data_IF_977680661168
#
_entry.id   IF_977680661168
#
_cell.length_a   1.000
_cell.length_b   1.000
_cell.length_c   1.000
_cell.angle_alpha   90.00
_cell.angle_beta   90.00
_cell.angle_gamma   90.00
#
_symmetry.space_group_name_H-M   'P 1'
#
loop_
_entity.id
_entity.type
_entity.pdbx_description
1 polymer ?
#
# COMPACT_ATOMS: atom_id res chain seq x y z
N UNK A 1 19.19 -11.72 18.62
CA UNK A 1 19.22 -10.43 18.50
C UNK A 1 17.94 -9.91 18.80
N UNK A 2 18.11 -8.90 19.06
CA UNK A 2 16.75 -8.02 18.95
C UNK A 2 16.90 -6.81 18.21
N UNK A 3 15.44 -6.89 17.44
CA UNK A 3 16.00 -5.73 15.94
C UNK A 3 14.75 -5.09 16.35
N UNK A 4 13.85 -5.04 17.60
CA UNK A 4 12.80 -4.16 17.89
C UNK A 4 11.95 -4.00 18.99
N UNK A 5 11.42 -3.05 19.37
CA UNK A 5 10.39 -3.19 20.62
C UNK A 5 8.83 -2.77 20.52
N UNK A 6 7.91 -3.02 21.27
CA UNK A 6 6.82 -2.40 21.22
C UNK A 6 6.29 -0.97 21.56
N UNK A 7 6.06 0.14 21.17
CA UNK A 7 5.64 1.38 21.23
C UNK A 7 4.06 1.47 22.06
N UNK A 8 4.18 1.11 22.95
CA UNK A 8 2.42 0.78 23.78
C UNK A 8 1.69 2.00 23.79
N UNK A 9 2.32 3.18 23.88
CA UNK A 9 1.98 4.71 24.20
C UNK A 9 1.51 4.92 22.56
N UNK A 10 2.29 5.07 21.80
CA UNK A 10 1.86 5.39 20.05
C UNK A 10 1.18 4.05 19.70
N UNK A 11 1.41 2.66 20.09
CA UNK A 11 0.62 1.78 19.37
C UNK A 11 1.29 1.52 18.07
N UNK A 12 2.70 1.52 17.99
CA UNK A 12 3.84 1.27 17.45
C UNK A 12 4.59 -0.09 17.75
N UNK A 13 5.30 -0.95 16.48
CA UNK A 13 5.97 -1.18 16.57
C UNK A 13 7.42 -0.63 15.91
N UNK A 14 8.27 -0.84 16.93
CA UNK A 14 9.59 0.15 16.82
C UNK A 14 11.53 -0.58 16.15
N UNK A 15 11.65 -0.56 15.07
CA UNK A 15 12.69 -1.22 14.71
C UNK A 15 13.78 -0.36 14.45
N UNK A 16 14.66 -1.16 15.50
CA UNK A 16 15.64 0.04 16.01
C UNK A 16 17.18 -0.49 14.66
N UNK A 17 17.32 -1.82 14.13
CA UNK A 17 18.26 -1.95 13.21
C UNK A 17 17.37 -2.57 12.16
N UNK A 18 17.98 -2.05 10.74
CA UNK A 18 17.35 -1.65 9.67
C UNK A 18 17.26 -3.13 8.90
N UNK A 19 18.84 -3.89 9.01
CA UNK A 19 19.26 -5.16 9.02
C UNK A 19 18.31 -6.18 9.62
N UNK A 20 17.19 -6.06 8.87
CA UNK A 20 16.31 -7.45 9.86
C UNK A 20 16.29 -8.62 9.40
N UNK A 21 16.65 -9.77 9.17
CA UNK A 21 16.63 -11.29 8.94
C UNK A 21 15.77 -11.30 7.53
N UNK A 22 14.58 -10.74 7.64
CA UNK A 22 13.79 -10.58 6.58
C UNK A 22 13.09 -9.28 6.37
N UNK A 23 12.37 -8.69 5.30
CA UNK A 23 11.79 -7.44 5.46
C UNK A 23 10.53 -7.55 6.50
N UNK A 24 10.35 -6.91 7.12
CA UNK A 24 9.50 -7.08 8.27
C UNK A 24 8.38 -5.60 7.47
N UNK A 25 6.53 -5.97 7.42
CA UNK A 25 6.10 -5.20 6.61
C UNK A 25 4.46 -4.76 7.75
N UNK A 26 4.14 -3.87 7.07
CA UNK A 26 3.02 -3.15 7.23
C UNK A 26 2.06 -2.67 6.22
N UNK A 27 1.19 -2.39 6.21
CA UNK A 27 -0.13 -2.37 5.40
C UNK A 27 -0.59 -1.01 5.39
N UNK A 28 -0.69 0.11 4.64
CA UNK A 28 -1.10 1.07 4.21
C UNK A 28 -2.72 0.89 3.75
N UNK A 29 -3.18 1.70 3.85
CA UNK A 29 -4.34 2.18 3.13
C UNK A 29 -5.66 2.10 4.05
N UNK A 30 -6.54 2.79 2.87
CA UNK A 30 -7.71 3.02 2.51
C UNK A 30 -8.89 1.49 1.69
N UNK A 31 -10.16 1.59 1.69
CA UNK A 31 -10.73 0.48 1.23
C UNK A 31 -9.99 0.72 -0.36
N UNK A 32 -10.56 1.76 -1.15
CA UNK A 32 -10.15 1.99 -2.16
C UNK A 32 -8.49 1.73 -2.85
N UNK A 33 -7.74 1.95 -1.75
CA UNK A 33 -6.00 2.14 -1.90
C UNK A 33 -5.29 1.17 -1.31
N UNK A 34 -4.51 0.18 -1.64
CA UNK A 34 -3.57 -1.19 -0.77
C UNK A 34 -2.01 -0.45 -0.45
N UNK A 35 -1.69 -0.60 0.41
CA UNK A 35 0.23 -0.59 -0.21
C UNK A 35 0.77 -1.86 0.96
N UNK A 36 2.20 -2.17 0.54
CA UNK A 36 2.69 -2.70 1.14
C UNK A 36 4.20 -2.70 1.38
N UNK A 37 4.14 -1.94 2.31
CA UNK A 37 5.39 -1.39 2.76
C UNK A 37 6.78 -2.37 4.04
N UNK A 38 7.78 -2.13 3.57
CA UNK A 38 8.81 -2.91 4.66
C UNK A 38 9.34 -1.73 5.38
N UNK A 39 10.35 -1.86 6.21
CA UNK A 39 11.21 -1.05 7.13
C UNK A 39 11.94 -0.33 6.42
N UNK A 40 12.28 -1.09 5.33
CA UNK A 40 13.44 -0.27 4.55
C UNK A 40 12.91 0.24 3.15
N UNK A 41 11.49 0.36 3.31
CA UNK A 41 10.46 1.22 2.39
C UNK A 41 10.25 0.23 0.78
N UNK A 42 10.51 -0.83 0.77
CA UNK A 42 10.67 -2.03 0.30
C UNK A 42 8.95 -2.21 -0.24
N UNK A 43 8.39 -2.69 -1.18
CA UNK A 43 7.22 -3.19 -1.30
C UNK A 43 6.29 -2.84 -2.70
N UNK A 44 5.04 -2.34 -2.59
CA UNK A 44 4.69 -2.22 -3.47
C UNK A 44 3.07 -1.64 -3.10
N UNK A 45 2.20 -0.75 -3.99
CA UNK A 45 0.74 0.17 -3.89
C UNK A 45 -0.13 -0.51 -5.02
N UNK A 46 -1.53 -0.03 -4.69
CA UNK A 46 -2.53 -0.93 -5.72
C UNK A 46 -3.90 -0.19 -5.52
N UNK A 47 -4.68 0.01 -6.40
CA UNK A 47 -5.93 0.32 -6.30
C UNK A 47 -6.86 -0.64 -6.52
N UNK A 48 -7.53 -0.94 -5.46
CA UNK A 48 -9.03 -1.62 -5.43
C UNK A 48 -8.65 -3.11 -5.60
N UNK A 49 -7.71 -3.59 -6.19
CA UNK A 49 -7.13 -5.13 -6.30
C UNK A 49 -5.39 -5.16 -6.35
N UNK A 50 -4.83 -5.77 -5.71
CA UNK A 50 -3.65 -6.40 -5.00
C UNK A 50 -3.06 -7.05 -6.46
N UNK A 51 -4.03 -7.29 -7.47
CA UNK A 51 -3.36 -8.40 -8.46
C UNK A 51 -3.72 -7.92 -9.92
N UNK A 52 -4.89 -6.72 -9.99
CA UNK A 52 -4.88 -5.66 -11.07
C UNK A 52 -5.27 -5.15 -11.33
N UNK A 53 -4.73 -4.08 -10.14
CA UNK A 53 -4.58 -2.77 -9.71
C UNK A 53 -3.40 -2.22 -9.40
N UNK A 54 -2.61 -2.99 -9.51
CA UNK A 54 -0.78 -2.28 -9.39
C UNK A 54 -0.73 -1.10 -9.65
N UNK A 55 0.24 -0.51 -8.94
CA UNK A 55 0.60 1.06 -9.27
C UNK A 55 2.39 0.79 -9.37
N UNK A 56 2.75 0.68 -8.33
CA UNK A 56 4.32 0.19 -8.22
C UNK A 56 4.64 -1.32 -8.10
N UNK A 57 5.88 -1.24 -9.03
CA UNK A 57 6.20 -3.01 -9.23
C UNK A 57 7.16 -3.07 -7.95
N UNK A 58 6.90 -4.85 -7.60
CA UNK A 58 7.74 -5.61 -6.81
C UNK A 58 8.00 -6.77 -7.25
N UNK A 59 9.09 -7.33 -6.97
CA UNK A 59 10.11 -8.15 -7.50
C UNK A 59 10.24 -9.24 -6.40
N UNK A 60 8.73 -10.02 -6.53
CA UNK A 60 8.91 -11.28 -5.54
C UNK A 60 9.76 -12.47 -5.42
N UNK A 61 10.17 -13.44 -4.44
CA UNK A 61 11.16 -13.60 -4.39
C UNK A 61 12.32 -13.50 -4.65
N UNK A 62 12.74 -12.39 -4.31
CA UNK A 62 13.72 -11.39 -4.72
C UNK A 62 14.38 -10.79 -3.04
N UNK A 63 15.47 -10.19 -3.56
CA UNK A 63 15.28 -9.05 -2.34
C UNK A 63 14.17 -7.97 -2.32
N UNK A 64 14.14 -7.41 -1.63
CA UNK A 64 13.11 -6.38 -1.11
C UNK A 64 13.31 -4.91 -2.08
N UNK A 65 12.78 -4.79 -3.41
CA UNK A 65 13.40 -3.89 -4.20
C UNK A 65 11.90 -4.00 -5.60
N UNK A 66 11.81 -2.91 -6.06
CA UNK A 66 11.96 -1.91 -5.84
C UNK A 66 10.83 -1.36 -4.89
N UNK A 67 10.48 -0.29 -4.58
CA UNK A 67 10.38 0.60 -3.11
C UNK A 67 9.91 1.84 -3.09
N UNK A 68 9.86 2.38 -2.23
CA UNK A 68 8.97 4.29 -2.17
C UNK A 68 10.24 5.06 -1.73
N UNK A 69 11.63 5.13 -2.62
CA UNK A 69 12.86 5.17 -2.27
C UNK A 69 13.05 7.27 -2.41
N UNK A 70 13.70 7.65 -1.14
CA UNK A 70 13.60 9.18 -1.42
C UNK A 70 15.23 9.02 -1.30
N UNK A 71 16.29 9.39 -2.25
CA UNK A 71 17.69 9.20 -1.86
C UNK A 71 17.77 11.30 -1.47
N UNK A 72 18.75 11.27 -0.43
CA UNK A 72 19.61 12.09 -0.67
C UNK A 72 20.70 12.60 -0.85
N UNK A 73 21.61 13.27 -1.50
CA UNK A 73 22.91 13.91 -2.07
C UNK A 73 23.43 15.19 -1.04
N UNK A 74 24.27 15.14 -0.13
CA UNK A 74 25.33 16.34 -0.28
C UNK A 74 26.15 16.99 -1.73
N UNK A 75 25.64 18.30 -1.96
CA UNK A 75 26.23 18.39 -2.98
C UNK A 75 27.30 18.94 -3.27
N UNK A 76 27.70 19.41 -1.84
CA UNK A 76 29.18 19.91 -1.46
C UNK A 76 30.10 18.90 -1.49
N UNK A 77 29.92 17.55 -1.85
CA UNK A 77 30.99 16.43 -1.63
C UNK A 77 31.09 15.22 -2.48
N UNK A 78 29.34 15.47 -2.85
CA UNK A 78 28.71 13.86 -4.19
C UNK A 78 28.23 12.68 -3.39
N UNK A 79 28.25 12.78 -1.57
CA UNK A 79 28.17 11.78 -0.77
C UNK A 79 26.56 11.57 -0.73
N UNK A 80 26.00 10.76 -0.88
CA UNK A 80 24.65 9.94 -0.84
C UNK A 80 24.25 9.21 -0.39
N UNK A 81 23.19 9.02 0.34
CA UNK A 81 22.61 7.67 1.02
C UNK A 81 20.78 8.15 0.90
N UNK A 82 20.32 6.97 1.22
CA UNK A 82 18.55 6.68 0.86
C UNK A 82 18.26 7.32 2.66
N UNK A 83 17.09 7.74 2.35
CA UNK A 83 16.08 8.07 3.42
C UNK A 83 15.67 6.89 4.64
N UNK A 84 15.14 5.60 4.03
CA UNK A 84 15.33 4.64 4.33
C UNK A 84 16.92 4.05 3.91
N UNK A 85 17.31 3.24 4.75
CA UNK A 85 18.55 2.47 4.93
C UNK A 85 18.86 1.86 3.43
N UNK A 86 18.25 0.96 3.30
CA UNK A 86 17.99 0.46 1.84
C UNK A 86 17.17 1.15 0.95
N UNK A 87 17.75 1.38 -0.46
CA UNK A 87 18.37 0.55 -1.16
C UNK A 87 20.26 1.07 -1.07
N UNK A 88 20.71 2.17 -1.01
CA UNK A 88 21.75 2.37 -0.41
C UNK A 88 22.84 1.64 0.29
N UNK A 89 22.04 1.22 1.42
CA UNK A 89 23.02 0.56 2.27
C UNK A 89 23.89 0.99 3.12
N UNK A 90 23.76 2.37 3.30
CA UNK A 90 25.29 3.27 4.19
C UNK A 90 24.97 2.73 5.20
N UNK A 91 26.65 2.65 5.85
CA UNK A 91 26.77 1.85 6.85
C UNK A 91 27.56 2.27 8.17
N UNK A 92 28.34 2.95 7.93
CA UNK A 92 29.94 3.57 9.11
C UNK A 92 28.38 4.95 8.89
N UNK A 93 28.19 5.48 10.36
CA UNK A 93 27.65 6.66 10.64
C UNK A 93 26.36 6.88 10.62
N UNK A 94 25.23 5.64 10.12
CA UNK A 94 24.37 5.43 9.16
C UNK A 94 23.42 5.02 10.61
N UNK A 95 22.44 6.27 11.20
CA UNK A 95 21.41 5.76 12.54
C UNK A 95 20.17 5.50 11.24
N UNK A 96 19.80 4.69 11.84
CA UNK A 96 17.96 4.62 11.20
C UNK A 96 16.67 3.81 12.11
N UNK A 97 15.43 4.52 12.26
CA UNK A 97 14.75 3.88 13.51
C UNK A 97 13.21 4.10 12.22
N UNK A 98 12.66 2.56 12.27
CA UNK A 98 11.50 2.22 11.53
C UNK A 98 10.43 1.93 12.93
N UNK A 99 9.31 3.33 12.74
CA UNK A 99 7.62 2.89 13.27
C UNK A 99 7.07 2.32 11.92
N UNK A 100 6.31 0.97 12.33
CA UNK A 100 5.18 0.58 12.03
C UNK A 100 3.80 0.91 13.00
N UNK A 101 3.57 1.72 12.47
CA UNK A 101 1.88 2.34 13.27
C UNK A 101 0.73 1.57 12.47
N UNK A 102 0.05 1.92 13.03
CA UNK A 102 -1.54 1.29 12.36
C UNK A 102 -1.90 2.31 10.94
N UNK A 103 -2.08 1.67 9.95
CA UNK A 103 -2.01 2.33 8.92
C UNK A 103 -1.14 3.05 8.26
N UNK A 104 0.18 3.41 8.74
CA UNK A 104 1.30 4.18 8.41
C UNK A 104 2.63 3.88 9.22
N UNK A 105 3.63 4.16 8.01
CA UNK A 105 5.06 3.74 8.71
C UNK A 105 5.61 5.32 8.27
N UNK A 106 6.34 5.35 9.77
CA UNK A 106 7.84 6.46 9.60
C UNK A 106 9.18 5.64 9.71
N UNK A 107 10.05 6.02 8.68
CA UNK A 107 11.21 6.03 8.61
C UNK A 107 12.21 6.87 8.77
N UNK A 108 12.50 7.25 10.21
CA UNK A 108 14.01 7.98 10.73
C UNK A 108 15.05 7.41 10.34
N UNK A 109 15.95 8.11 10.14
CA UNK A 109 17.63 8.77 9.80
C UNK A 109 18.20 9.38 9.64
N UNK A 110 19.40 9.26 10.29
CA UNK A 110 20.48 10.44 10.70
C UNK A 110 21.89 9.84 10.33
N UNK A 111 22.45 10.86 9.65
CA UNK A 111 23.87 10.52 8.97
C UNK A 111 24.38 11.65 8.30
N UNK A 112 25.93 11.94 8.75
CA UNK A 112 26.32 13.27 8.33
C UNK A 112 25.89 14.26 9.27
N UNK A 113 25.15 14.55 10.00
CA UNK A 113 24.73 15.84 10.46
C UNK A 113 23.34 16.50 9.70
N UNK A 114 22.57 15.37 8.63
CA UNK A 114 21.40 15.43 8.11
C UNK A 114 20.53 14.20 9.39
N UNK A 115 19.59 15.13 9.59
CA UNK A 115 18.42 14.05 10.08
C UNK A 115 17.14 13.87 8.66
N UNK A 116 16.45 12.61 8.90
CA UNK A 116 15.67 12.65 7.82
C UNK A 116 14.16 11.86 8.61
N UNK A 117 13.21 12.55 8.25
CA UNK A 117 11.90 11.54 8.61
C UNK A 117 11.36 11.33 7.68
N UNK A 118 10.76 10.46 6.96
CA UNK A 118 9.57 10.12 6.13
C UNK A 118 8.36 8.88 7.00
N UNK A 119 7.40 10.06 6.60
CA UNK A 119 5.71 9.31 7.23
C UNK A 119 5.52 8.59 6.28
N UNK A 120 5.32 7.26 5.48
CA UNK A 120 4.11 6.73 4.06
C UNK A 120 2.93 6.53 4.78
N UNK A 121 1.94 7.12 4.20
CA UNK A 121 0.38 6.68 4.18
C UNK A 121 -0.42 6.74 3.72
N UNK A 122 -1.83 6.15 3.44
CA UNK A 122 -2.48 6.91 2.65
C UNK A 122 -3.65 7.04 3.77
N UNK A 123 -4.18 8.45 3.12
CA UNK A 123 -5.13 9.23 3.91
C UNK A 123 -6.55 8.75 3.79
N UNK A 124 -7.22 9.03 4.74
CA UNK A 124 -8.63 8.29 5.04
C UNK A 124 -9.46 8.12 4.11
N UNK A 125 -9.88 7.32 3.30
CA UNK A 125 -10.92 7.43 2.21
C UNK A 125 -10.65 7.93 1.00
N UNK A 126 -8.85 7.92 0.86
CA UNK A 126 -8.71 8.57 -0.61
C UNK A 126 -8.05 7.10 -1.05
N UNK A 127 -7.55 7.55 -2.17
CA UNK A 127 -6.43 6.66 -2.96
C UNK A 127 -5.43 6.87 -4.01
N UNK A 128 -4.53 7.69 -2.99
CA UNK A 128 -3.21 7.62 -3.02
C UNK A 128 -2.31 7.73 -2.04
N UNK A 129 -1.19 7.50 -2.31
CA UNK A 129 0.12 7.59 -1.13
C UNK A 129 0.87 8.68 -0.84
N UNK A 130 0.68 9.20 0.26
CA UNK A 130 1.63 10.30 0.53
C UNK A 130 3.17 9.99 1.47
N UNK A 131 4.13 10.20 1.02
CA UNK A 131 5.71 10.47 1.47
C UNK A 131 6.05 11.51 1.83
N UNK A 132 5.66 11.72 3.34
CA UNK A 132 6.24 13.07 3.88
C UNK A 132 7.37 13.11 4.17
N UNK A 133 8.56 13.34 4.04
CA UNK A 133 9.80 13.46 4.05
C UNK A 133 9.53 15.53 4.99
N UNK A 134 10.00 15.05 6.29
CA UNK A 134 10.94 16.12 7.08
C UNK A 134 12.49 15.85 7.20
N UNK A 135 13.12 17.20 6.71
CA UNK A 135 14.42 17.18 6.62
C UNK A 135 15.22 17.92 7.72
N UNK A 136 16.49 17.88 7.81
CA UNK A 136 16.97 18.69 8.99
C UNK A 136 18.67 18.60 9.34
N UNK A 137 18.88 20.32 9.01
CA UNK A 137 20.36 20.28 9.38
C UNK A 137 20.82 20.38 10.82
N UNK A 138 21.66 19.48 11.41
CA UNK A 138 21.81 19.12 12.77
C UNK A 138 23.47 19.82 12.93
N UNK A 139 23.81 19.44 11.45
CA UNK A 139 25.55 20.13 11.33
C UNK A 139 25.55 21.53 11.66
N UNK A 140 26.68 22.29 12.04
CA UNK A 140 27.21 23.67 12.12
C UNK A 140 27.37 24.31 11.00
N UNK A 141 27.33 23.92 9.74
CA UNK A 141 27.32 24.41 8.61
C UNK A 141 26.27 24.77 7.71
N UNK A 142 26.06 25.46 6.65
CA UNK A 142 25.01 25.57 5.10
C UNK A 142 25.27 24.00 4.61
N UNK A 143 24.04 23.12 3.92
CA UNK A 143 24.02 22.28 3.79
C UNK A 143 23.24 22.52 2.64
N UNK A 144 24.20 22.19 0.94
CA UNK A 144 23.18 21.75 -0.38
C UNK A 144 22.89 20.47 -0.54
N UNK A 145 21.70 20.45 -0.30
CA UNK A 145 20.66 18.80 -0.06
C UNK A 145 20.05 18.43 -1.65
N UNK A 146 20.43 17.89 -2.20
CA UNK A 146 19.59 17.67 -3.37
C UNK A 146 18.50 16.09 -3.24
N UNK A 147 17.72 15.98 -3.20
CA UNK A 147 16.64 15.08 -2.72
C UNK A 147 16.14 14.10 -4.03
N UNK A 148 16.09 13.33 -4.25
CA UNK A 148 15.28 12.53 -5.23
C UNK A 148 14.10 11.28 -4.92
N UNK A 149 13.30 11.80 -5.35
CA UNK A 149 12.14 10.59 -5.21
C UNK A 149 11.86 9.60 -6.00
N UNK A 150 11.78 8.66 -5.66
CA UNK A 150 11.84 7.95 -6.91
C UNK A 150 10.42 6.24 -6.65
N UNK A 151 9.92 6.49 -7.46
CA UNK A 151 8.62 5.23 -7.39
C UNK A 151 8.90 4.69 -8.94
N UNK A 152 9.01 3.07 -8.88
CA UNK A 152 8.69 2.72 -10.01
C UNK A 152 7.49 2.14 -10.48
N UNK A 153 7.07 2.61 -11.53
CA UNK A 153 5.88 1.54 -12.16
C UNK A 153 5.51 1.00 -12.55
N UNK A 154 4.56 -0.01 -12.62
CA UNK A 154 4.54 -0.85 -13.61
C UNK A 154 4.01 -0.57 -15.23
N UNK A 155 4.19 -1.61 -15.68
CA UNK A 155 3.30 -0.93 -17.14
C UNK A 155 2.08 -1.39 -17.29
N UNK A 156 1.58 -2.48 -16.38
CA UNK A 156 -0.02 -2.77 -16.58
C UNK A 156 -0.07 -2.97 -14.92
N UNK A 157 -1.34 -2.65 -14.91
CA UNK A 157 -2.44 -2.78 -13.34
C UNK A 157 -2.16 -4.53 -12.99
N UNK A 158 -2.33 -5.05 -14.13
CA UNK A 158 -2.12 -6.66 -13.75
C UNK A 158 -0.92 -6.94 -13.24
N UNK A 159 -0.89 -7.66 -12.14
CA UNK A 159 1.17 -8.11 -12.19
C UNK A 159 1.61 -9.40 -13.15
N UNK A 160 0.48 -10.40 -13.55
CA UNK A 160 1.16 -11.11 -14.69
C UNK A 160 1.34 -10.82 -15.63
N UNK A 161 0.26 -9.82 -16.05
CA UNK A 161 0.68 -9.36 -17.37
C UNK A 161 1.76 -7.85 -17.35
N UNK A 162 2.24 -7.08 -16.62
CA UNK A 162 3.47 -6.46 -16.50
C UNK A 162 4.77 -7.40 -16.13
N UNK A 163 4.37 -8.77 -15.69
CA UNK A 163 5.83 -9.71 -15.36
C UNK A 163 6.20 -10.62 -16.67
N UNK A 164 5.15 -11.30 -17.82
CA UNK A 164 5.11 -12.27 -18.15
C UNK A 164 4.75 -11.47 -20.17
N UNK A 165 3.87 -10.08 -20.54
CA UNK A 165 3.44 -10.31 -21.36
C UNK A 165 4.56 -9.06 -22.02
N UNK A 166 5.60 -9.10 -21.83
CA UNK A 166 6.50 -8.18 -22.48
C UNK A 166 6.53 -7.29 -23.37
N UNK A 167 6.46 -8.31 -24.46
CA UNK A 167 6.37 -7.53 -26.00
C UNK A 167 5.07 -6.96 -25.87
N UNK A 168 4.31 -7.09 -25.27
CA UNK A 168 2.96 -5.82 -25.38
C UNK A 168 2.88 -5.10 -24.32
N UNK A 169 3.67 -5.89 -22.85
CA UNK A 169 3.81 -4.19 -21.72
C UNK A 169 4.57 -3.53 -21.64
N UNK A 170 6.01 -3.86 -22.38
CA UNK A 170 6.66 -2.76 -22.86
C UNK A 170 6.51 -1.74 -23.94
N UNK A 171 5.12 -1.52 -24.72
CA UNK A 171 5.28 -0.82 -25.74
C UNK A 171 3.75 0.14 -25.30
N UNK A 172 3.57 -0.24 -24.47
CA UNK A 172 2.31 0.87 -23.82
C UNK A 172 2.27 1.67 -22.74
N UNK A 173 3.23 2.16 -22.63
CA UNK A 173 3.75 3.51 -21.37
C UNK A 173 4.71 4.65 -21.81
N UNK A 174 3.94 5.79 -21.22
CA UNK A 174 4.56 7.05 -22.22
C UNK A 174 4.55 7.89 -20.68
N UNK A 175 5.72 9.06 -20.62
CA UNK A 175 5.64 10.02 -19.04
C UNK A 175 5.76 10.80 -19.98
N UNK A 176 5.29 11.72 -19.01
CA UNK A 176 5.01 13.41 -19.18
C UNK A 176 5.48 13.77 -18.08
N UNK A 177 6.81 15.02 -18.23
CA UNK A 177 6.60 16.17 -16.80
C UNK A 177 5.47 17.19 -16.91
N UNK A 178 5.07 17.55 -15.69
CA UNK A 178 3.84 18.62 -16.00
C UNK A 178 3.86 19.25 -14.96
N UNK A 179 4.91 20.62 -15.00
CA UNK A 179 5.15 21.14 -13.70
C UNK A 179 5.75 19.94 -12.60
N UNK A 180 5.61 20.22 -11.53
CA UNK A 180 5.96 19.28 -10.48
C UNK A 180 5.64 17.81 -10.39
N UNK A 181 5.06 17.26 -11.22
CA UNK A 181 5.22 15.45 -11.68
C UNK A 181 5.05 14.95 -12.59
N UNK A 182 5.90 13.46 -12.67
CA UNK A 182 4.96 12.67 -13.45
C UNK A 182 4.51 11.96 -13.95
N UNK A 183 3.75 12.14 -15.05
CA UNK A 183 1.78 11.16 -15.68
C UNK A 183 2.62 10.20 -16.62
N UNK A 184 2.28 9.55 -15.88
CA UNK A 184 2.65 7.94 -16.89
C UNK A 184 1.45 7.60 -17.50
N UNK A 185 1.31 7.78 -18.73
CA UNK A 185 0.06 7.53 -19.51
C UNK A 185 0.51 5.73 -19.86
N UNK A 186 -0.54 5.05 -19.67
CA UNK A 186 -0.93 3.98 -20.33
C UNK A 186 -1.91 2.96 -21.72
N UNK A 187 -1.54 2.80 -22.60
CA UNK A 187 -2.69 2.73 -23.46
C UNK A 187 -3.43 3.78 -24.30
N UNK A 188 -2.13 5.27 -24.06
CA UNK A 188 -2.81 6.70 -24.48
C UNK A 188 -3.67 6.23 -25.93
N UNK A 189 -3.36 5.59 -26.91
CA UNK A 189 -3.82 5.57 -27.81
C UNK A 189 -5.16 4.37 -28.47
N UNK A 190 -5.87 4.60 -26.99
CA UNK A 190 -6.87 3.49 -27.07
C UNK A 190 -7.77 4.32 -26.05
N UNK A 191 -9.03 3.91 -26.15
CA UNK A 191 -10.49 4.36 -25.09
C UNK A 191 -10.06 3.90 -23.76
N UNK A 192 -9.15 2.69 -23.56
CA UNK A 192 -9.36 2.18 -22.11
C UNK A 192 -7.94 2.96 -21.15
N UNK A 193 -7.67 4.61 -21.87
CA UNK A 193 -6.53 4.95 -20.93
C UNK A 193 -6.88 5.19 -20.08
N UNK A 194 -5.57 5.03 -19.14
CA UNK A 194 -5.32 5.24 -17.82
C UNK A 194 -4.12 6.19 -17.27
N UNK A 195 -3.90 6.90 -16.41
CA UNK A 195 -3.07 7.70 -15.83
C UNK A 195 -2.41 7.41 -14.40
N UNK A 196 -1.41 7.55 -13.72
CA UNK A 196 -1.20 7.05 -13.02
C UNK A 196 0.18 8.64 -12.65
N UNK A 197 0.22 9.63 -11.05
CA UNK A 197 1.32 10.59 -10.96
C UNK A 197 1.60 10.34 -9.85
N UNK A 198 3.53 10.54 -10.22
CA UNK A 198 4.04 11.32 -8.73
C UNK A 198 4.19 12.38 -8.95
N UNK A 199 3.97 13.37 -8.44
CA UNK A 199 4.28 14.59 -7.74
C UNK A 199 4.94 14.58 -6.26
N UNK A 200 5.47 15.70 -6.62
CA UNK A 200 6.35 16.94 -5.46
C UNK A 200 5.97 18.03 -4.80
N UNK A 201 5.78 18.08 -3.82
CA UNK A 201 5.26 19.53 -3.12
C UNK A 201 6.34 20.19 -2.21
N UNK A 202 6.55 21.48 -2.00
CA UNK A 202 7.44 22.16 -1.01
C UNK A 202 8.34 22.38 -1.21
N UNK A 203 8.77 21.90 -2.84
CA UNK A 203 9.97 22.51 -3.65
C UNK A 203 9.77 22.97 -4.82
N UNK A 204 10.40 23.48 -5.63
CA UNK A 204 10.54 23.08 -7.67
C UNK A 204 11.23 21.95 -7.66
N UNK A 205 10.88 21.22 -8.95
CA UNK A 205 11.36 19.92 -9.50
C UNK A 205 12.73 20.74 -10.73
N UNK A 206 13.48 20.24 -10.37
CA UNK A 206 15.00 20.83 -10.97
C UNK A 206 15.31 20.17 -12.00
N UNK A 207 14.87 18.69 -11.75
CA UNK A 207 15.05 17.80 -13.19
C UNK A 207 14.62 16.79 -12.75
N UNK A 208 13.87 15.52 -13.66
CA UNK A 208 13.26 14.66 -13.60
C UNK A 208 14.03 13.28 -14.38
N UNK A 209 12.98 12.07 -14.01
CA UNK A 209 13.41 11.17 -15.38
C UNK A 209 11.84 9.96 -15.14
N UNK A 210 11.78 10.14 -16.61
CA UNK A 210 10.53 9.47 -16.89
C UNK A 210 10.86 8.00 -17.03
N UNK A 211 12.04 7.80 -17.87
CA UNK A 211 12.64 6.42 -18.14
C UNK A 211 13.73 6.01 -17.07
N UNK A 212 13.36 4.62 -16.53
CA UNK A 212 13.84 3.55 -15.31
C UNK A 212 15.75 3.56 -15.81
N UNK A 213 15.96 3.20 -16.89
CA UNK A 213 17.23 2.59 -17.23
C UNK A 213 17.89 3.92 -17.31
N UNK A 214 17.64 5.29 -17.52
CA UNK A 214 18.18 6.83 -17.64
C UNK A 214 18.29 7.44 -15.95
N UNK A 215 17.29 6.72 -15.56
CA UNK A 215 17.73 7.37 -13.94
C UNK A 215 18.93 6.36 -13.22
N UNK A 216 18.58 5.17 -13.08
CA UNK A 216 19.44 3.59 -12.55
C UNK A 216 20.57 3.98 -13.69
N UNK A 217 20.92 4.20 -14.80
CA UNK A 217 22.15 4.06 -15.30
C UNK A 217 21.73 2.64 -16.54
N UNK A 218 22.39 2.63 -17.17
CA UNK A 218 22.50 1.02 -17.92
C UNK A 218 23.54 0.15 -17.28
N UNK A 219 23.10 -0.93 -16.47
CA UNK A 219 23.22 -1.29 -15.59
C UNK A 219 23.69 -1.05 -14.21
N UNK A 220 22.79 -0.15 -13.92
CA UNK A 220 22.75 0.47 -12.95
C UNK A 220 21.60 -0.24 -11.90
N UNK A 221 21.98 0.43 -10.66
CA UNK A 221 21.43 -0.12 -9.30
C UNK A 221 20.87 0.76 -8.86
N UNK A 222 19.73 0.09 -7.55
CA UNK A 222 18.73 1.46 -6.97
C UNK A 222 20.10 1.49 -5.50
N UNK A 223 21.14 0.97 -5.55
CA UNK A 223 21.98 1.41 -3.96
C UNK A 223 22.83 2.40 -4.82
N UNK A 224 22.82 2.84 -6.39
CA UNK A 224 24.16 3.99 -6.46
C UNK A 224 23.29 4.47 -7.99
N UNK A 225 21.89 4.71 -8.30
CA UNK A 225 21.40 5.29 -9.73
C UNK A 225 22.32 5.88 -10.19
N UNK A 226 22.61 5.93 -11.28
CA UNK A 226 23.03 7.22 -12.15
C UNK A 226 22.88 8.63 -11.65
N UNK A 227 21.76 9.01 -11.83
CA UNK A 227 21.32 10.61 -11.51
C UNK A 227 21.66 10.76 -10.16
N UNK A 228 21.36 10.09 -9.05
CA UNK A 228 22.14 10.46 -8.02
C UNK A 228 23.40 10.90 -7.67
N UNK A 229 24.59 9.60 -8.19
CA UNK A 229 25.43 9.86 -8.02
C UNK A 229 25.81 11.07 -9.01
N UNK A 230 25.45 11.67 -10.21
CA UNK A 230 25.66 12.50 -10.89
C UNK A 230 24.79 14.01 -9.97
N UNK A 231 23.94 13.69 -9.48
CA UNK A 231 23.54 14.98 -8.63
C UNK A 231 22.53 15.52 -9.74
N UNK A 232 22.08 14.96 -10.27
CA UNK A 232 20.81 15.89 -11.44
C UNK A 232 20.39 14.06 -12.09
N UNK A 233 18.86 14.69 -12.59
CA UNK A 233 18.58 13.83 -13.74
C UNK A 233 18.21 14.22 -15.27
N UNK A 234 18.91 13.61 -15.92
CA UNK A 234 18.81 14.06 -17.85
C UNK A 234 17.51 14.60 -18.40
N UNK A 235 16.56 14.63 -17.65
CA UNK A 235 14.95 15.10 -18.40
C UNK A 235 14.52 14.07 -19.18
N UNK A 236 15.10 13.09 -19.28
CA UNK A 236 14.47 11.59 -20.25
C UNK A 236 13.41 11.16 -19.71
N UNK A 237 12.32 11.12 -20.42
CA UNK A 237 10.65 10.20 -20.30
C UNK A 237 11.26 9.27 -20.76
N UNK A 238 9.77 8.19 -20.42
CA UNK A 238 10.12 6.53 -21.13
C UNK A 238 9.09 7.25 -22.41
N UNK A 239 9.72 6.19 -23.70
CA UNK A 239 8.59 5.84 -24.84
C UNK A 239 8.82 4.78 -24.73
N UNK A 240 7.37 3.91 -24.40
CA UNK A 240 7.99 2.43 -24.22
C UNK A 240 9.16 2.06 -23.13
N UNK A 241 9.15 0.64 -22.73
CA UNK A 241 10.11 -0.05 -22.20
C UNK A 241 9.77 0.45 -20.73
N UNK A 242 10.37 0.47 -19.66
CA UNK A 242 9.73 0.81 -18.21
C UNK A 242 10.11 2.14 -17.43
N UNK A 243 8.81 2.34 -17.12
CA UNK A 243 8.88 4.13 -16.14
C UNK A 243 9.19 3.73 -15.08
N UNK A 244 9.58 5.22 -14.51
CA UNK A 244 9.43 5.63 -13.38
C UNK A 244 8.78 6.97 -13.55
N UNK A 245 8.19 7.07 -11.95
CA UNK A 245 8.92 8.39 -11.54
C UNK A 245 9.58 9.24 -10.47
N UNK A 246 10.93 9.87 -11.57
CA UNK A 246 11.71 10.40 -10.52
C UNK A 246 12.06 12.05 -10.63
N UNK A 247 11.34 12.37 -9.22
CA UNK A 247 11.71 14.22 -9.58
C UNK A 247 12.97 14.33 -7.85
N UNK A 248 13.88 15.40 -9.01
CA UNK A 248 15.02 15.78 -8.16
C UNK A 248 14.63 17.11 -7.96
N UNK A 249 14.84 17.33 -6.69
CA UNK A 249 14.74 18.95 -6.02
C UNK A 249 16.28 19.54 -5.09
N UNK A 250 16.51 20.59 -5.21
CA UNK A 250 17.60 20.90 -4.40
C UNK A 250 16.95 21.77 -3.36
N UNK A 251 17.92 22.06 -2.39
CA UNK A 251 17.57 22.97 -0.99
C UNK A 251 18.84 22.98 -0.45
N UNK A 252 18.83 24.46 -0.01
CA UNK A 252 19.96 24.80 1.11
C UNK A 252 19.04 24.71 2.33
N UNK A 253 20.16 24.43 3.22
CA UNK A 253 19.77 24.15 4.51
C UNK A 253 20.86 24.57 5.56
N UNK A 254 20.31 25.98 6.46
CA UNK A 254 21.49 26.38 7.53
C UNK A 254 21.41 25.60 8.88
N UNK A 255 22.24 25.68 9.24
CA UNK A 255 22.39 25.08 10.42
C UNK A 255 21.20 25.48 11.36
N UNK A 256 20.07 24.12 11.63
CA UNK A 256 19.46 23.77 12.10
C UNK A 256 17.74 24.54 11.63
N UNK A 257 18.08 24.64 10.45
CA UNK A 257 17.07 24.21 9.43
C UNK A 257 16.33 23.05 9.59
N UNK A 258 14.54 23.24 9.01
CA UNK A 258 13.94 22.14 8.90
C UNK A 258 13.33 22.40 7.85
N UNK A 259 13.01 21.40 6.62
CA UNK A 259 12.32 22.03 5.61
C UNK A 259 11.35 20.65 5.09
N UNK A 260 10.11 20.82 4.83
CA UNK A 260 9.08 19.55 4.72
C UNK A 260 9.01 19.29 3.31
N UNK A 261 9.08 17.94 2.27
CA UNK A 261 8.79 17.86 1.10
C UNK A 261 7.89 16.80 0.89
N UNK A 262 6.85 16.66 0.13
CA UNK A 262 5.82 16.18 0.22
C UNK A 262 5.83 15.13 -0.90
N UNK A 263 5.76 13.59 -1.05
CA UNK A 263 5.86 13.03 -2.48
C UNK A 263 3.75 12.39 -2.60
N UNK A 264 3.25 12.20 -3.45
CA UNK A 264 2.23 11.81 -3.41
C UNK A 264 2.19 10.93 -4.92
N UNK A 265 1.43 9.41 -4.55
CA UNK A 265 1.11 8.62 -6.04
C UNK A 265 0.39 8.13 -5.61
N UNK A 266 -0.48 7.91 -7.23
CA UNK A 266 -1.97 7.94 -7.15
C UNK A 266 -2.06 7.47 -8.67
N UNK A 267 -3.35 6.93 -8.96
CA UNK A 267 -3.76 6.12 -10.39
C UNK A 267 -4.85 7.20 -10.23
N UNK A 268 -4.40 8.30 -11.15
CA UNK A 268 -5.05 9.68 -11.54
C UNK A 268 -5.06 10.22 -13.13
N UNK A 269 -5.80 10.92 -13.61
CA UNK A 269 -5.26 11.74 -14.39
C UNK A 269 -5.18 13.12 -13.93
N UNK A 270 -4.24 13.84 -15.44
CA UNK A 270 -3.95 15.12 -14.91
C UNK A 270 -4.55 15.77 -14.16
N UNK A 271 -5.75 15.93 -14.10
CA UNK A 271 -6.86 17.34 -13.64
C UNK A 271 -6.89 16.57 -11.86
N UNK A 272 -7.38 15.60 -11.84
CA UNK A 272 -7.36 14.48 -10.92
C UNK A 272 -6.36 14.93 -9.72
N UNK A 273 -4.84 14.78 -9.99
CA UNK A 273 -3.33 14.76 -9.92
C UNK A 273 -3.10 16.36 -9.46
N UNK A 274 -3.72 17.17 -10.10
CA UNK A 274 -3.51 18.67 -9.81
C UNK A 274 -4.59 18.68 -8.70
N UNK A 275 -5.63 18.39 -8.42
CA UNK A 275 -6.55 18.68 -7.23
C UNK A 275 -5.73 18.39 -5.85
N UNK A 276 -5.16 16.91 -6.16
CA UNK A 276 -4.88 16.04 -5.10
C UNK A 276 -3.98 17.21 -4.67
N UNK A 277 -2.37 17.54 -5.98
CA UNK A 277 -0.94 17.98 -5.56
C UNK A 277 -1.74 19.46 -4.98
N UNK A 278 -2.28 19.98 -5.32
CA UNK A 278 -2.43 21.81 -4.75
C UNK A 278 -3.56 21.30 -3.46
N UNK A 279 -4.05 20.24 -3.16
CA UNK A 279 -4.54 20.60 -1.47
C UNK A 279 -3.07 20.46 -0.34
N UNK A 280 -2.26 19.48 -0.59
CA UNK A 280 -1.19 19.47 0.03
C UNK A 280 -0.02 20.54 -0.45
N UNK A 281 -0.13 21.60 -0.96
CA UNK A 281 0.41 23.03 -1.00
C UNK A 281 0.09 23.73 0.82
N UNK A 282 -1.13 23.33 1.24
CA UNK A 282 -0.71 23.47 2.88
C UNK A 282 -0.24 22.61 3.55
N UNK A 283 0.62 22.58 3.57
CA UNK A 283 1.57 21.72 4.44
C UNK A 283 1.38 20.98 5.71
N UNK A 284 0.23 22.04 6.42
CA UNK A 284 -0.94 20.96 7.55
C UNK A 284 -1.78 19.74 7.49
N UNK A 285 -2.20 19.84 5.50
CA UNK A 285 -3.00 18.68 5.26
C UNK A 285 -2.06 17.51 5.68
N UNK A 286 -1.44 17.57 5.38
CA UNK A 286 -0.11 16.10 5.50
C UNK A 286 -0.44 15.58 7.17
N UNK A 287 -0.31 16.66 8.34
CA UNK A 287 -0.09 16.61 9.42
C UNK A 287 -1.58 15.85 10.10
N UNK A 288 -2.50 16.81 9.18
CA UNK A 288 -3.57 16.65 9.90
C UNK A 288 -4.31 14.66 9.33
N UNK A 289 -3.91 14.55 8.38
CA UNK A 289 -4.21 13.36 7.56
C UNK A 289 -3.72 12.36 8.75
N UNK A 290 -2.45 12.61 8.91
CA UNK A 290 -1.90 11.39 9.64
C UNK A 290 -2.46 11.24 11.20
N UNK A 291 -2.73 12.68 11.72
CA UNK A 291 -3.52 12.43 13.42
C UNK A 291 -5.10 11.83 12.66
N UNK A 292 -5.46 12.10 11.58
CA UNK A 292 -7.02 11.07 10.88
C UNK A 292 -6.94 9.88 11.39
N UNK A 293 -5.43 9.67 10.52
CA UNK A 293 -5.68 7.80 10.39
C UNK A 293 -5.13 7.42 11.89
N UNK A 294 -4.51 8.03 12.58
CA UNK A 294 -4.35 7.10 14.09
C UNK A 294 -5.38 7.33 14.45
N UNK A 295 -5.99 8.55 14.62
CA UNK A 295 -7.41 8.65 15.07
C UNK A 295 -8.76 7.65 14.89
N UNK A 296 -8.62 7.19 13.74
CA UNK A 296 -9.24 6.35 13.18
C UNK A 296 -9.01 4.80 13.38
N UNK A 297 -8.05 4.51 13.53
CA UNK A 297 -7.42 2.92 13.90
C UNK A 297 -7.67 2.98 15.41
N UNK A 298 -7.42 4.10 16.31
CA UNK A 298 -7.27 4.00 17.67
C UNK A 298 -8.65 3.82 18.03
N UNK A 299 -9.51 4.62 17.75
CA UNK A 299 -10.74 4.29 18.04
C UNK A 299 -11.53 3.06 17.32
N UNK A 300 -11.18 2.62 16.39
CA UNK A 300 -11.57 1.22 16.11
C UNK A 300 -11.48 0.09 17.42
N UNK A 301 -9.89 -0.02 17.95
CA UNK A 301 -9.46 -0.48 19.11
C UNK A 301 -10.13 -0.42 20.12
N UNK A 302 -10.64 0.98 20.05
CA UNK A 302 -10.96 1.59 21.68
C UNK A 302 -12.55 0.70 22.28
N UNK A 303 -13.29 0.30 20.48
CA UNK A 303 -14.68 -1.10 21.28
C UNK A 303 -14.32 -2.09 21.86
N UNK A 304 -13.12 -2.77 21.85
CA UNK A 304 -12.88 -3.41 22.84
C UNK A 304 -11.05 -3.79 23.66
N UNK A 305 -11.22 -3.68 24.84
CA UNK A 305 -10.47 -3.83 25.23
C UNK A 305 -10.51 -5.43 26.40
N UNK A 306 -9.07 -5.81 26.67
CA UNK A 306 -8.95 -6.87 27.94
C UNK A 306 -7.62 -6.24 28.50
N UNK A 307 -8.01 -6.59 30.07
CA UNK A 307 -6.85 -6.11 31.21
C UNK A 307 -6.54 -7.83 32.20
N UNK A 308 -5.66 -8.18 31.83
CA UNK A 308 -5.27 -9.52 32.40
C UNK A 308 -3.73 -9.38 32.74
N UNK A 309 -3.11 -9.76 33.83
CA UNK A 309 -2.12 -10.09 34.43
C UNK A 309 -0.82 -10.24 33.16
N UNK A 310 -1.50 -10.57 32.32
CA UNK A 310 -0.25 -10.75 31.07
C UNK A 310 -0.19 -9.24 30.47
N UNK A 311 0.69 -8.42 30.37
CA UNK A 311 1.03 -7.17 29.63
C UNK A 311 0.86 -7.93 28.10
N UNK A 312 1.76 -8.70 27.89
CA UNK A 312 1.85 -8.96 26.17
C UNK A 312 0.69 -9.22 25.65
N UNK A 313 -0.10 -10.21 26.17
CA UNK A 313 -1.30 -10.77 26.11
C UNK A 313 -2.00 -10.01 25.61
N UNK A 314 -2.54 -8.30 26.93
CA UNK A 314 -3.19 -7.22 26.69
C UNK A 314 -2.52 -6.68 25.76
N UNK A 315 -1.70 -6.35 25.41
CA UNK A 315 -0.69 -6.03 23.78
C UNK A 315 -1.37 -5.96 22.72
N UNK A 316 -0.54 -7.55 22.56
CA UNK A 316 -1.29 -8.40 21.12
C UNK A 316 -2.95 -8.12 21.26
N UNK A 317 -3.85 -8.90 22.03
CA UNK A 317 -5.04 -8.50 21.75
C UNK A 317 -5.80 -7.16 21.63
N UNK A 318 -5.39 -5.97 22.43
CA UNK A 318 -6.02 -4.73 22.09
C UNK A 318 -5.38 -4.07 21.21
N UNK A 319 -3.79 -4.44 20.62
CA UNK A 319 -3.74 -3.83 18.98
C UNK A 319 -3.21 -4.54 18.50
N UNK A 320 -1.83 -5.58 18.15
CA UNK A 320 -1.61 -6.16 17.00
C UNK A 320 -2.58 -7.15 16.46
N UNK A 321 -2.89 -8.20 17.24
CA UNK A 321 -3.82 -9.11 16.34
C UNK A 321 -5.31 -8.55 16.04
N UNK A 322 -5.73 -7.35 16.68
CA UNK A 322 -7.18 -6.96 16.44
C UNK A 322 -6.80 -6.13 15.58
N UNK A 323 -5.53 -5.54 15.06
CA UNK A 323 -5.05 -4.81 13.89
C UNK A 323 -5.05 -5.72 12.02
N UNK A 324 -4.25 -6.78 13.05
CA UNK A 324 -4.09 -7.97 11.84
C UNK A 324 -5.68 -8.22 11.44
N UNK A 325 -6.35 -8.55 11.82
CA UNK A 325 -7.71 -9.34 11.53
C UNK A 325 -8.93 -8.25 10.62
N UNK A 326 -8.31 -6.57 11.18
CA UNK A 326 -8.88 -5.91 10.62
C UNK A 326 -8.14 -5.72 9.59
N UNK A 327 -6.86 -5.72 8.89
CA UNK A 327 -6.00 -6.18 7.85
C UNK A 327 -6.71 -7.33 6.98
N UNK A 328 -6.73 -8.49 7.60
CA UNK A 328 -7.40 -9.65 6.24
C UNK A 328 -8.74 -9.21 6.44
N UNK A 329 -9.82 -8.54 7.06
CA UNK A 329 -11.13 -8.39 6.23
C UNK A 329 -11.00 -7.34 5.28
N UNK A 330 -10.32 -6.24 5.63
CA UNK A 330 -10.04 -5.29 4.62
C UNK A 330 -9.48 -5.73 3.39
N UNK A 331 -8.96 -6.41 3.38
CA UNK A 331 -7.71 -7.03 2.19
C UNK A 331 -7.68 -8.19 1.66
N UNK A 332 -8.02 -9.16 2.13
CA UNK A 332 -8.69 -10.74 2.17
C UNK A 332 -7.37 -11.09 1.96
N UNK A 333 -6.60 -12.25 1.02
CA UNK A 333 -5.63 -12.72 1.50
C UNK A 333 -4.72 -12.22 -0.37
N UNK A 334 -5.61 -11.11 -1.09
CA UNK A 334 -4.92 -11.37 -2.14
C UNK A 334 -3.68 -10.52 -2.33
N UNK A 335 -3.20 -9.68 -1.20
CA UNK A 335 -1.62 -9.23 -1.42
C UNK A 335 -0.84 -9.36 -0.33
N UNK A 336 0.19 -9.66 -0.22
CA UNK A 336 1.23 -9.46 0.42
C UNK A 336 2.72 -9.72 0.09
N UNK A 337 4.16 -10.01 0.35
CA UNK A 337 5.23 -10.21 0.03
C UNK A 337 5.45 -11.71 -0.60
N UNK A 338 4.14 -12.45 -0.03
CA UNK A 338 4.20 -13.62 -0.57
C UNK A 338 3.09 -13.79 -1.71
N UNK A 339 1.82 -13.28 -1.51
CA UNK A 339 0.68 -13.34 -2.00
C UNK A 339 0.89 -11.95 -3.34
N UNK A 340 1.26 -13.09 -4.58
CA UNK A 340 1.79 -11.70 -5.65
C UNK A 340 0.40 -10.89 -6.33
N UNK A 341 -0.54 -11.85 -5.60
CA UNK A 341 -2.23 -11.49 -6.51
C UNK A 341 -2.37 -12.53 -7.71
N UNK A 342 -2.25 -13.68 -7.70
CA UNK A 342 -2.62 -14.82 -8.61
C UNK A 342 -3.85 -15.14 -8.50
N UNK A 343 -4.70 -14.50 -6.73
CA UNK A 343 -6.05 -14.93 -6.62
C UNK A 343 -6.37 -13.61 -6.09
N UNK A 344 -7.51 -13.31 -7.08
CA UNK A 344 -8.16 -11.51 -6.91
C UNK A 344 -9.77 -11.77 -6.63
N UNK A 345 -9.74 -11.50 -5.29
CA UNK A 345 -11.29 -11.74 -4.74
C UNK A 345 -11.32 -11.83 -3.38
N UNK A 346 -12.43 -12.58 -2.88
CA UNK A 346 -12.64 -13.21 -1.37
C UNK A 346 -12.29 -14.17 -1.46
N UNK A 347 -11.81 -15.33 -0.39
CA UNK A 347 -11.50 -16.43 -0.50
C UNK A 347 -13.15 -16.64 0.48
N UNK A 348 -13.53 -17.43 0.06
CA UNK A 348 -15.34 -18.11 0.85
C UNK A 348 -14.86 -18.19 2.55
N UNK A 349 -14.40 -19.07 2.00
CA UNK A 349 -13.87 -19.89 4.26
C UNK A 349 -12.88 -18.70 4.96
N UNK A 350 -12.27 -18.09 4.25
CA UNK A 350 -11.48 -16.66 4.52
C UNK A 350 -12.27 -16.26 5.00
N UNK A 351 -12.84 -15.77 4.15
CA UNK A 351 -13.17 -14.17 4.32
C UNK A 351 -14.67 -14.19 5.83
N UNK A 352 -15.43 -15.44 5.38
CA UNK A 352 -16.33 -15.92 6.57
C UNK A 352 -15.58 -15.77 7.89
N UNK A 353 -14.86 -16.08 7.72
CA UNK A 353 -13.56 -16.61 9.08
C UNK A 353 -13.35 -15.11 9.89
N UNK A 354 -12.64 -14.80 8.93
CA UNK A 354 -12.65 -13.28 9.43
C UNK A 354 -12.96 -12.38 9.27
N UNK A 355 -14.48 -12.43 9.52
CA UNK A 355 -15.59 -11.35 9.79
C UNK A 355 -15.61 -11.86 11.29
N UNK A 356 -15.85 -13.00 11.69
CA UNK A 356 -15.47 -13.69 13.08
C UNK A 356 -14.87 -12.66 14.09
N UNK A 357 -13.46 -12.60 13.50
CA UNK A 357 -12.07 -11.80 13.87
C UNK A 357 -12.68 -10.57 14.52
N UNK A 358 -13.61 -9.75 13.71
CA UNK A 358 -14.05 -8.61 13.73
C UNK A 358 -14.82 -7.75 13.76
N UNK A 359 -16.27 -8.93 14.23
CA UNK A 359 -17.39 -8.21 14.71
C UNK A 359 -18.00 -7.38 15.92
N UNK A 360 -16.99 -7.67 16.75
CA UNK A 360 -16.72 -7.11 17.85
C UNK A 360 -16.13 -5.97 17.97
N UNK A 361 -15.58 -5.61 17.03
CA UNK A 361 -14.63 -4.13 16.76
C UNK A 361 -15.25 -3.25 15.83
N UNK A 362 -16.31 -3.81 14.90
CA UNK A 362 -17.04 -2.76 13.61
C UNK A 362 -18.44 -3.97 13.38
N UNK A 363 -19.22 -4.40 14.44
CA UNK A 363 -20.26 -5.11 13.97
C UNK A 363 -21.37 -4.29 12.47
N UNK A 364 -21.41 -3.33 12.59
CA UNK A 364 -22.09 -2.81 10.66
C UNK A 364 -21.06 -3.19 10.14
N UNK A 365 -19.98 -3.14 9.51
CA UNK A 365 -18.94 -3.53 8.52
C UNK A 365 -18.97 -5.03 8.42
N UNK A 366 -19.05 -5.63 10.01
CA UNK A 366 -18.82 -7.09 9.68
C UNK A 366 -20.48 -7.43 9.28
N UNK A 367 -21.49 -7.01 9.57
CA UNK A 367 -23.04 -6.97 8.74
C UNK A 367 -22.53 -7.23 7.29
N UNK A 368 -22.08 -6.03 6.62
CA UNK A 368 -21.99 -5.87 5.09
C UNK A 368 -21.48 -6.61 4.79
N UNK A 369 -20.21 -6.97 5.16
CA UNK A 369 -19.14 -8.02 4.10
C UNK A 369 -20.07 -9.39 4.89
N UNK A 370 -20.71 -9.99 5.45
CA UNK A 370 -21.21 -11.03 5.80
C UNK A 370 -23.01 -10.98 5.17
N UNK A 371 -23.20 -10.31 4.74
CA UNK A 371 -24.29 -9.98 3.27
C UNK A 371 -23.89 -10.19 2.22
N UNK A 372 -22.51 -9.63 2.20
CA UNK A 372 -22.18 -9.71 0.38
C UNK A 372 -21.42 -11.44 0.74
N UNK A 373 -21.42 -12.44 1.37
CA UNK A 373 -20.89 -13.13 1.42
C UNK A 373 -21.83 -14.23 1.51
N UNK A 374 -22.97 -14.02 1.91
CA UNK A 374 -24.33 -14.77 1.88
C UNK A 374 -24.63 -14.60 0.61
N UNK A 375 -24.45 -13.75 0.14
CA UNK A 375 -24.96 -13.06 -1.36
C UNK A 375 -23.86 -13.86 -2.44
N UNK A 376 -23.15 -15.00 -2.00
CA UNK A 376 -21.85 -15.91 -2.77
C UNK A 376 -22.16 -17.23 -2.85
N UNK A 377 -23.16 -17.37 -1.98
CA UNK A 377 -23.55 -18.71 -2.00
C UNK A 377 -24.50 -19.48 -3.25
N UNK A 378 -24.25 -20.05 -3.49
CA UNK A 378 -25.21 -20.54 -4.68
C UNK A 378 -26.53 -21.28 -4.37
N UNK A 379 -27.33 -21.57 -5.28
CA UNK A 379 -28.67 -21.78 -4.93
C UNK A 379 -29.36 -23.60 -4.30
N UNK A 380 -28.08 -24.31 -4.83
CA UNK A 380 -27.89 -25.60 -3.85
C UNK A 380 -27.21 -25.81 -2.60
N UNK A 381 -26.76 -24.60 -2.14
CA UNK A 381 -26.30 -24.64 -0.75
C UNK A 381 -24.58 -24.59 -0.88
N UNK A 382 -24.53 -24.60 -1.95
CA UNK A 382 -22.69 -24.58 -2.27
C UNK A 382 -22.31 -23.25 -2.18
N UNK A 383 -20.85 -22.94 -1.91
CA UNK A 383 -20.74 -21.56 -1.95
C UNK A 383 -19.33 -21.28 -2.87
N UNK A 384 -19.19 -20.05 -3.90
CA UNK A 384 -18.37 -19.60 -4.47
C UNK A 384 -16.92 -19.80 -3.98
N UNK A 385 -15.76 -20.53 -4.50
CA UNK A 385 -14.51 -20.56 -3.59
C UNK A 385 -14.31 -19.27 -3.98
N UNK A 386 -14.30 -18.47 -4.84
CA UNK A 386 -13.32 -17.02 -4.97
C UNK A 386 -14.50 -16.39 -5.26
N UNK A 387 -14.88 -15.53 -4.47
CA UNK A 387 -16.15 -14.12 -4.75
C UNK A 387 -15.22 -12.97 -5.25
N UNK A 388 -15.51 -12.72 -7.14
CA UNK A 388 -14.78 -11.46 -7.09
C UNK A 388 -15.27 -10.32 -6.75
N UNK A 389 -14.09 -9.60 -6.73
CA UNK A 389 -14.12 -8.25 -6.10
C UNK A 389 -15.69 -7.22 -7.14
N UNK A 390 -16.20 -7.85 -8.69
CA UNK A 390 -17.25 -7.51 -9.12
C UNK A 390 -18.65 -8.50 -9.36
N UNK A 391 -18.41 -8.82 -7.89
CA UNK A 391 -19.84 -10.06 -7.38
C UNK A 391 -20.74 -9.57 -7.52
N UNK A 392 -21.93 -10.14 -8.03
CA UNK A 392 -23.26 -9.78 -8.87
C UNK A 392 -23.80 -10.39 -8.55
N UNK A 393 -24.80 -10.88 -7.73
CA UNK A 393 -25.40 -11.76 -7.17
C UNK A 393 -27.24 -11.82 -8.04
N UNK A 394 -27.42 -12.96 -8.00
CA UNK A 394 -28.11 -13.73 -9.37
C UNK A 394 -27.58 -13.61 -10.91
N UNK A 395 -26.87 -13.38 -10.88
CA UNK A 395 -25.83 -13.52 -12.06
C UNK A 395 -24.46 -13.93 -12.54
N UNK A 396 -24.04 -14.57 -11.12
CA UNK A 396 -22.69 -15.47 -11.39
C UNK A 396 -22.94 -16.80 -11.82
N UNK A 397 -21.51 -16.89 -12.91
CA UNK A 397 -21.25 -18.60 -13.25
C UNK A 397 -20.67 -19.05 -12.02
N UNK A 398 -20.74 -20.23 -11.67
CA UNK A 398 -20.69 -21.02 -10.50
C UNK A 398 -19.36 -22.24 -10.87
N UNK A 399 -18.54 -22.75 -9.98
CA UNK A 399 -17.81 -24.14 -10.39
C UNK A 399 -17.77 -24.89 -11.72
N UNK A 400 -19.13 -25.30 -11.70
CA UNK A 400 -20.19 -26.29 -12.59
C UNK A 400 -19.75 -25.47 -13.78
N UNK A 401 -19.51 -24.00 -13.97
CA UNK A 401 -19.69 -23.65 -16.02
C UNK A 401 -17.65 -23.04 -16.12
N UNK A 402 -17.69 -23.44 -16.98
CA UNK A 402 -16.10 -23.36 -17.79
C UNK A 402 -15.71 -22.05 -17.19
N UNK A 403 -16.76 -21.40 -17.18
CA UNK A 403 -16.44 -19.36 -17.76
C UNK A 403 -15.81 -19.09 -16.23
N UNK A 404 -15.95 -19.50 -15.44
CA UNK A 404 -16.14 -19.25 -14.14
C UNK A 404 -14.68 -19.92 -13.88
N UNK A 405 -14.19 -20.94 -13.81
CA UNK A 405 -12.59 -21.66 -13.46
C UNK A 405 -12.07 -21.38 -14.69
N UNK A 406 -12.56 -20.68 -16.52
CA UNK A 406 -11.11 -20.26 -16.75
C UNK A 406 -10.65 -18.46 -16.17
N UNK A 407 -12.10 -17.99 -15.52
CA UNK A 407 -11.80 -16.58 -14.58
C UNK A 407 -11.04 -16.71 -13.69
N UNK A 408 -11.28 -18.01 -12.64
CA UNK A 408 -11.05 -17.87 -10.94
C UNK A 408 -9.80 -19.07 -10.53
N UNK A 409 -9.90 -20.09 -11.58
CA UNK A 409 -8.90 -21.22 -11.46
C UNK A 409 -9.30 -22.55 -10.59
N UNK A 410 -10.84 -22.05 -10.06
CA UNK A 410 -11.64 -23.02 -9.43
C UNK A 410 -12.50 -24.19 -9.57
N UNK A 411 -12.13 -25.22 -10.01
CA UNK A 411 -13.06 -26.23 -10.53
C UNK A 411 -14.00 -27.11 -9.85
N UNK A 412 -14.34 -26.50 -8.73
CA UNK A 412 -15.08 -27.27 -7.96
C UNK A 412 -15.13 -26.21 -6.32
N UNK A 413 -16.50 -26.50 -5.78
CA UNK A 413 -16.86 -26.14 -4.59
C UNK A 413 -15.76 -27.38 -3.43
N UNK A 414 -15.90 -25.86 -2.42
CA UNK A 414 -15.06 -27.30 -1.75
C UNK A 414 -16.76 -27.63 -0.53
N UNK A 415 -16.42 -28.36 0.40
CA UNK A 415 -17.42 -28.88 1.17
C UNK A 415 -17.50 -28.15 2.45
N UNK A 416 -16.17 -27.74 2.71
CA UNK A 416 -16.43 -26.52 4.13
C UNK A 416 -16.45 -25.16 3.71
N UNK A 417 -16.46 -24.54 2.48
CA UNK A 417 -16.92 -23.08 2.45
C UNK A 417 -18.37 -22.59 2.86
N UNK A 418 -19.36 -23.40 2.34
CA UNK A 418 -20.40 -22.75 3.03
C UNK A 418 -21.28 -22.74 4.49
N UNK A 419 -20.14 -23.98 4.97
CA UNK A 419 -20.66 -24.28 6.42
C UNK A 419 -19.85 -23.14 7.06
N UNK A 420 -19.05 -22.47 6.87
CA UNK A 420 -18.99 -21.26 7.84
C UNK A 420 -19.41 -20.13 8.06
N UNK A 421 -20.40 -20.42 7.37
CA UNK A 421 -21.84 -19.25 7.52
C UNK A 421 -22.38 -19.37 8.85
N UNK A 422 -23.09 -20.64 8.92
CA UNK A 422 -23.62 -21.18 10.47
C UNK A 422 -22.90 -20.69 11.40
N UNK A 423 -22.00 -20.54 12.07
CA UNK A 423 -21.10 -20.01 13.32
C UNK A 423 -20.64 -18.75 12.75
N UNK A 424 -20.44 -18.33 11.83
CA UNK A 424 -20.82 -16.20 11.61
C UNK A 424 -21.72 -15.82 11.96
N UNK A 425 -22.74 -16.62 11.48
CA UNK A 425 -24.12 -15.92 11.41
C UNK A 425 -24.35 -16.21 13.15
N UNK A 426 -24.30 -17.18 13.54
CA UNK A 426 -24.82 -17.34 14.85
C UNK A 426 -24.12 -16.12 15.59
N UNK A 427 -22.31 -15.96 15.45
CA UNK A 427 -21.62 -15.34 16.20
C UNK A 427 -22.25 -13.70 15.79
N UNK A 428 -22.56 -13.19 15.14
CA UNK A 428 -23.14 -12.13 14.65
C UNK A 428 -24.10 -11.82 15.19
N UNK A 429 -24.97 -12.54 15.65
CA UNK A 429 -26.36 -12.62 16.22
C UNK A 429 -26.03 -12.25 17.58
N UNK A 430 -25.30 -13.26 18.25
CA UNK A 430 -24.27 -13.16 19.58
C UNK A 430 -24.08 -12.19 19.71
N UNK A 431 -23.29 -11.15 19.23
CA UNK A 431 -22.47 -9.80 19.39
C UNK A 431 -23.45 -8.63 19.57
N UNK A 432 -24.54 -9.05 18.45
CA UNK A 432 -25.21 -7.22 18.28
C UNK A 432 -26.51 -7.53 18.48
N UNK A 433 -26.99 -8.87 19.32
CA UNK A 433 -28.21 -9.24 19.77
C UNK A 433 -29.44 -8.70 18.29
N UNK A 434 -29.03 -8.72 17.08
CA UNK A 434 -30.02 -8.26 15.67
C UNK A 434 -30.44 -10.01 15.31
N UNK A 435 -31.50 -10.21 16.19
CA UNK A 435 -32.52 -11.54 15.50
C UNK A 435 -32.93 -11.31 14.25
N UNK A 436 -33.55 -10.00 13.95
CA UNK A 436 -34.02 -10.00 12.70
C UNK A 436 -33.02 -9.71 11.30
N UNK A 437 -31.76 -10.40 11.36
CA UNK A 437 -31.10 -10.36 10.67
C UNK A 437 -31.29 -11.83 9.89
N UNK A 438 -32.03 -12.52 10.22
CA UNK A 438 -32.53 -13.88 10.11
C UNK A 438 -33.72 -13.40 8.78
N UNK A 439 -34.16 -12.59 9.06
CA UNK A 439 -35.44 -12.57 8.16
C UNK A 439 -34.71 -11.75 6.44
N UNK A 440 -33.40 -10.84 6.89
CA UNK A 440 -33.29 -10.62 5.56
C UNK A 440 -32.83 -11.21 4.36
N UNK A 441 -33.34 -11.01 2.95
CA UNK A 441 -33.76 -11.57 1.89
C UNK A 441 -32.47 -11.43 1.67
N UNK A 442 -31.46 -12.39 1.08
CA UNK A 442 -30.41 -12.39 0.70
C UNK A 442 -30.29 -12.59 -0.72
N UNK A 443 -29.98 -12.22 -2.31
CA UNK A 443 -29.86 -13.18 -3.23
C UNK A 443 -28.86 -13.89 -3.54
N UNK A 444 -29.06 -15.14 -3.61
CA UNK A 444 -27.76 -16.10 -4.02
C UNK A 444 -27.03 -15.72 -5.27
N UNK A 445 -26.04 -16.44 -5.56
CA UNK A 445 -25.18 -15.99 -6.57
C UNK A 445 -24.97 -16.58 -7.47
N UNK A 446 -25.94 -17.71 -8.35
CA UNK A 446 -25.99 -17.59 -9.53
C UNK A 446 -28.19 -17.36 -9.96
N UNK A 447 -28.77 -18.18 -9.01
CA UNK A 447 -30.30 -17.69 -9.09
C UNK A 447 -31.03 -17.46 -7.86
N UNK A 448 -32.34 -17.02 -7.89
CA UNK A 448 -32.96 -16.72 -6.46
C UNK A 448 -32.70 -15.66 -5.20
N UNK A 449 -33.33 -15.95 -4.79
CA UNK A 449 -32.95 -15.32 -3.27
C UNK A 449 -33.91 -15.87 -1.95
N UNK A 450 -33.49 -15.59 -0.91
CA UNK A 450 -34.45 -16.03 0.50
C UNK A 450 -33.63 -15.27 1.65
N UNK A 451 -34.72 -15.68 2.72
CA UNK A 451 -34.24 -15.08 3.93
C UNK A 451 -32.79 -15.83 4.41
N UNK A 452 -32.02 -14.92 5.29
CA UNK A 452 -30.92 -15.30 5.49
C UNK A 452 -30.29 -16.54 6.46
N UNK A 453 -31.84 -17.25 7.10
CA UNK A 453 -32.34 -18.40 7.74
C UNK A 453 -32.50 -19.57 7.32
N UNK A 454 -33.02 -19.37 5.62
CA UNK A 454 -33.15 -20.29 4.75
C UNK A 454 -31.72 -20.40 3.58
#
# INVERSE_FOLDING_TARGET
>A
MKYGYFDKTNKEYVIINADTPRPWVNYLGSPSYGAIISNNAGGYSFVKSGAKGRILRYRFNSDDKPGRYIYLRDDSNGDFWSASWQPVGKRDGYKSLCRHGLGYTTIEAEYEGIESQVTYYVPLNKDYEVWKLKLKNTSNRNRDISIFGYAEFTNENDYEQDSINLQYSQFISRTYFKENKIIQAIKENSDDTYCRFFSLVGSPVESYNGDKRRFLGNYGYYSAPKAVVEGICDNTLNYNLNSCGALHSKINLKPGDEKEIIFILGMHNENEANTITNSYKNTKLANDDIVEVKKYWHGILDNFKVETPDENFNHMINTWTAYQCLTTFKWSRAASLIYCGQRNGFGYRDTVQDIQGVIHLIPELAKEKLIFMLSAQVDNGGALPLVKYTHKPGFEDTPDDFSYVAETGHPSYRADDGLWLFPTVRKYIAETGELAFLDEIVPYANNGKDTVYN
#
